data_IF_001139392546
#
_entry.id   IF_001139392546
#
_cell.length_a   1.000
_cell.length_b   1.000
_cell.length_c   1.000
_cell.angle_alpha   90.00
_cell.angle_beta   90.00
_cell.angle_gamma   90.00
#
_symmetry.space_group_name_H-M   'P 1'
#
loop_
_entity.id
_entity.type
_entity.pdbx_description
1 polymer ?
#
# COMPACT_ATOMS: atom_id res chain seq x y z
N UNK A 1 -15.32 15.36 7.34
CA UNK A 1 -15.25 14.75 6.25
C UNK A 1 -14.74 13.34 5.70
N UNK A 2 -15.69 12.54 5.10
CA UNK A 2 -15.26 11.15 4.17
C UNK A 2 -14.74 11.08 3.70
N UNK A 3 -13.81 10.83 3.67
CA UNK A 3 -12.91 10.34 2.24
C UNK A 3 -12.95 9.46 1.34
N UNK A 4 -12.66 9.67 0.25
CA UNK A 4 -12.72 8.76 -0.88
C UNK A 4 -11.25 7.71 -0.91
N UNK A 5 -12.06 6.98 -0.65
CA UNK A 5 -11.19 5.62 -0.70
C UNK A 5 -11.25 4.80 -1.85
N UNK A 6 -10.33 4.72 -2.78
CA UNK A 6 -10.15 4.29 -4.34
C UNK A 6 -8.98 3.62 -4.48
N UNK A 7 -8.59 2.68 -5.53
CA UNK A 7 -7.85 2.01 -6.16
C UNK A 7 -7.30 2.99 -6.91
N UNK A 8 -6.12 3.70 -6.65
CA UNK A 8 -5.19 4.40 -8.01
C UNK A 8 -5.23 4.16 -9.02
N UNK A 9 -5.43 4.55 -10.40
CA UNK A 9 -5.56 4.35 -11.91
C UNK A 9 -4.41 5.17 -12.11
N UNK A 10 -3.77 5.07 -13.56
CA UNK A 10 -2.94 5.93 -14.36
C UNK A 10 -3.33 7.13 -14.12
N UNK A 11 -4.56 7.47 -14.35
CA UNK A 11 -4.71 9.14 -14.32
C UNK A 11 -4.34 9.78 -13.09
N UNK A 12 -4.21 9.44 -12.33
CA UNK A 12 -4.01 9.73 -10.70
C UNK A 12 -2.39 9.63 -10.49
N UNK A 13 -2.02 9.64 -11.42
CA UNK A 13 -0.19 9.57 -10.92
C UNK A 13 0.26 11.29 -10.67
N UNK A 14 -0.24 11.97 -11.07
CA UNK A 14 -0.11 13.51 -11.26
C UNK A 14 -0.15 14.14 -9.68
N UNK A 15 -1.98 14.03 -9.25
CA UNK A 15 -2.14 14.48 -8.03
C UNK A 15 -1.95 13.67 -6.91
N UNK A 16 -1.18 12.46 -7.15
CA UNK A 16 -0.58 11.36 -5.79
C UNK A 16 0.84 11.52 -5.55
N UNK A 17 2.02 11.96 -6.98
CA UNK A 17 3.02 11.99 -7.13
C UNK A 17 3.33 12.41 -5.92
N UNK A 18 3.47 13.87 -5.34
CA UNK A 18 3.92 14.45 -4.07
C UNK A 18 4.60 13.16 -2.49
N UNK A 19 2.70 12.64 -2.70
CA UNK A 19 2.80 11.74 -1.57
C UNK A 19 3.56 10.56 -1.47
N UNK A 20 3.12 10.05 -2.99
CA UNK A 20 4.31 8.64 -3.42
C UNK A 20 5.73 8.89 -3.02
N UNK A 21 6.67 10.41 -3.18
CA UNK A 21 7.60 11.18 -2.79
C UNK A 21 7.76 11.27 -1.59
N UNK A 22 7.06 11.22 -0.62
CA UNK A 22 7.51 11.46 1.03
C UNK A 22 8.13 10.07 1.64
N UNK A 23 7.04 8.89 0.80
CA UNK A 23 7.79 7.50 0.96
C UNK A 23 9.39 7.56 0.29
N UNK A 24 9.16 7.65 -0.64
CA UNK A 24 10.24 7.34 -2.07
C UNK A 24 10.44 8.65 -2.27
N UNK A 25 11.67 9.48 -1.65
CA UNK A 25 12.00 10.41 -2.45
C UNK A 25 12.87 10.45 -3.93
N UNK A 26 13.51 9.29 -4.20
CA UNK A 26 14.02 9.34 -5.41
C UNK A 26 12.88 8.96 -6.01
N UNK A 27 11.61 8.81 -6.38
CA UNK A 27 10.99 7.98 -7.31
C UNK A 27 10.71 9.65 -8.14
N UNK A 28 10.49 8.91 -9.46
CA UNK A 28 10.62 10.02 -10.64
C UNK A 28 9.02 9.82 -11.03
N UNK A 29 8.25 10.92 -11.61
CA UNK A 29 7.00 10.57 -12.30
C UNK A 29 7.22 9.69 -13.28
N UNK A 30 7.62 9.14 -13.72
CA UNK A 30 7.62 8.10 -14.59
C UNK A 30 7.54 6.93 -14.50
N UNK A 31 8.61 6.43 -13.32
CA UNK A 31 8.66 5.13 -12.24
C UNK A 31 7.20 5.12 -11.66
N UNK A 32 6.28 6.42 -11.24
CA UNK A 32 5.57 6.39 -10.35
C UNK A 32 3.85 5.97 -11.57
N UNK A 33 3.94 6.71 -12.66
CA UNK A 33 2.75 6.20 -13.31
C UNK A 33 3.00 4.82 -14.10
N UNK A 34 4.05 4.61 -14.32
CA UNK A 34 4.00 2.77 -14.90
C UNK A 34 4.02 1.90 -13.36
N UNK A 35 4.37 2.08 -12.41
CA UNK A 35 3.81 1.81 -11.21
C UNK A 35 1.89 1.40 -11.31
N UNK A 36 1.08 2.26 -11.50
CA UNK A 36 0.11 2.56 -11.24
C UNK A 36 -0.91 2.05 -12.70
N UNK A 37 0.23 2.15 -13.47
CA UNK A 37 -0.23 0.62 -14.85
C UNK A 37 -0.14 -1.17 -14.61
N UNK A 38 0.13 -1.08 -13.22
CA UNK A 38 0.80 -2.51 -13.27
C UNK A 38 -0.63 -3.30 -12.60
N UNK A 39 -1.33 -4.76 -13.14
CA UNK A 39 -1.96 -5.07 -12.97
C UNK A 39 -2.61 -4.88 -11.42
N UNK A 40 -4.12 -4.69 -10.87
CA UNK A 40 -4.18 -4.69 -9.53
C UNK A 40 -4.16 -6.04 -9.20
N UNK A 41 -3.99 -7.39 -9.67
CA UNK A 41 -3.85 -8.49 -9.29
C UNK A 41 -2.31 -9.14 -8.87
N UNK A 42 -1.73 -7.99 -9.16
CA UNK A 42 -0.30 -8.19 -8.82
C UNK A 42 0.50 -7.23 -7.83
N UNK A 43 -0.42 -5.72 -8.25
CA UNK A 43 0.14 -5.00 -6.79
C UNK A 43 -0.97 -3.86 -7.44
N UNK A 44 -0.83 -2.47 -6.21
CA UNK A 44 -1.62 -1.92 -6.33
C UNK A 44 -1.51 -0.66 -4.95
N UNK A 45 -1.84 0.63 -5.29
CA UNK A 45 -2.02 1.48 -4.68
C UNK A 45 -3.35 2.07 -4.18
N UNK A 46 -3.66 2.10 -2.70
CA UNK A 46 -5.26 2.85 -2.32
C UNK A 46 -4.84 4.11 -2.14
N UNK A 47 -5.75 5.13 -2.36
CA UNK A 47 -5.47 6.12 -1.82
C UNK A 47 -7.19 6.65 -1.28
N UNK A 48 -6.63 8.13 -0.28
CA UNK A 48 -7.97 8.55 0.73
C UNK A 48 -7.91 9.67 0.15
N UNK A 49 -9.22 10.28 -0.69
CA UNK A 49 -9.30 11.64 -1.21
C UNK A 49 -9.87 12.47 -0.22
N UNK A 50 -9.40 13.51 -0.53
CA UNK A 50 -10.64 14.61 0.41
C UNK A 50 -10.59 15.87 -0.15
N UNK A 51 -11.64 15.41 -1.39
CA UNK A 51 -11.97 16.40 -2.55
C UNK A 51 -11.16 16.02 -3.81
N UNK A 52 -10.22 16.91 -4.17
CA UNK A 52 -9.60 16.75 -5.19
C UNK A 52 -7.80 16.41 -4.75
N UNK A 53 -7.89 15.94 -3.64
CA UNK A 53 -6.34 16.49 -3.31
C UNK A 53 -6.48 14.72 -2.17
N UNK A 54 -5.51 13.99 -2.88
CA UNK A 54 -5.23 12.80 -1.71
C UNK A 54 -4.28 13.20 -0.46
N UNK A 55 -4.74 12.31 0.35
CA UNK A 55 -4.38 12.63 1.91
C UNK A 55 -3.70 11.42 2.20
N UNK A 56 -3.54 10.78 1.91
CA UNK A 56 -3.09 9.11 2.15
C UNK A 56 -3.17 8.48 1.16
N UNK A 57 -1.64 7.23 1.06
CA UNK A 57 -1.73 6.03 0.24
C UNK A 57 -1.33 5.27 1.25
N UNK A 58 -1.63 4.20 0.22
CA UNK A 58 -0.99 2.58 0.93
C UNK A 58 -0.72 1.76 -0.29
N UNK A 59 0.20 1.13 0.06
CA UNK A 59 0.74 0.09 -1.44
C UNK A 59 1.16 -0.97 -0.81
N UNK A 60 0.23 -2.25 -1.58
CA UNK A 60 0.57 -3.60 -1.59
C UNK A 60 1.03 -4.25 -2.69
N UNK A 61 1.35 -5.25 -2.36
CA UNK A 61 1.71 -6.38 -3.62
C UNK A 61 1.24 -7.91 -3.27
N UNK A 62 0.99 -8.22 -4.01
CA UNK A 62 0.79 -9.53 -4.12
C UNK A 62 2.04 -10.55 -4.68
N UNK A 63 2.36 -11.66 -3.39
CA UNK A 63 3.09 -12.83 -3.34
C UNK A 63 2.57 -14.06 -3.18
N UNK A 64 3.44 -15.11 -3.69
CA UNK A 64 3.65 -16.07 -3.03
C UNK A 64 4.05 -17.14 -2.18
N UNK A 65 3.68 -17.51 -0.97
CA UNK A 65 4.60 -18.40 -0.38
C UNK A 65 4.70 -19.51 -1.02
N UNK A 66 6.31 -20.36 -0.40
CA UNK A 66 6.54 -21.39 -0.51
C UNK A 66 5.59 -22.93 -1.35
N UNK A 67 4.41 -22.59 -0.44
CA UNK A 67 3.58 -23.80 -0.59
C UNK A 67 2.55 -23.27 -1.46
N UNK A 68 2.55 -21.93 -2.40
CA UNK A 68 1.86 -21.95 -3.56
C UNK A 68 0.51 -20.62 -2.89
N UNK A 69 0.83 -20.41 -1.56
CA UNK A 69 -0.87 -19.60 -1.30
C UNK A 69 -0.15 -17.72 -1.60
N UNK A 70 -1.51 -17.15 -2.23
CA UNK A 70 -1.56 -15.88 -2.14
C UNK A 70 -1.15 -15.41 -0.81
N UNK A 71 -0.62 -14.33 -1.22
CA UNK A 71 -0.53 -13.29 0.40
C UNK A 71 -0.37 -11.52 -0.37
N UNK A 72 -1.63 -10.76 0.53
CA UNK A 72 -1.46 -9.72 -0.14
C UNK A 72 -0.64 -9.20 0.94
N UNK A 73 0.77 -8.57 0.48
CA UNK A 73 1.71 -7.60 1.48
C UNK A 73 1.48 -6.04 1.21
N UNK A 74 1.25 -5.34 2.38
CA UNK A 74 1.09 -4.05 2.36
C UNK A 74 2.86 -3.70 2.65
N UNK A 75 3.57 -2.71 1.63
CA UNK A 75 4.63 -2.43 1.65
C UNK A 75 4.92 -0.74 2.12
N UNK A 76 3.58 -0.34 2.10
CA UNK A 76 4.69 1.29 2.82
C UNK A 76 2.67 1.62 3.29
N UNK A 77 2.60 2.54 4.21
CA UNK A 77 1.61 3.73 4.18
C UNK A 77 2.04 5.15 4.63
N UNK A 78 1.45 5.87 3.75
CA UNK A 78 1.86 7.39 4.16
C UNK A 78 1.00 8.39 3.83
N UNK A 79 0.86 8.83 5.47
CA UNK A 79 -0.23 9.91 5.11
C UNK A 79 -0.20 11.30 5.77
N UNK A 80 -0.04 12.22 4.83
CA UNK A 80 -0.05 13.82 5.03
C UNK A 80 -1.66 14.56 5.58
N UNK A 81 -2.25 14.25 6.33
CA UNK A 81 -3.44 14.62 7.16
C UNK A 81 -2.79 15.64 8.66
N UNK A 82 -3.45 16.84 8.70
CA UNK A 82 -2.57 17.59 9.62
C UNK A 82 -3.42 17.34 10.69
N UNK A 83 -4.17 16.73 10.54
CA UNK A 83 -5.21 16.67 11.64
C UNK A 83 -5.98 15.17 12.06
N UNK A 84 -5.68 13.86 11.71
CA UNK A 84 -6.17 12.42 12.07
C UNK A 84 -5.18 11.68 11.20
N UNK A 85 -3.86 11.43 11.08
CA UNK A 85 -3.09 10.80 10.17
C UNK A 85 -3.27 9.64 10.40
N UNK A 86 -3.52 8.71 11.52
CA UNK A 86 -3.94 8.02 11.76
C UNK A 86 -5.08 7.12 11.36
N UNK A 87 -6.15 7.85 11.38
CA UNK A 87 -7.26 7.17 11.07
C UNK A 87 -7.59 7.15 9.71
N UNK A 88 -7.12 7.95 8.95
CA UNK A 88 -7.07 7.78 7.46
C UNK A 88 -5.78 6.54 6.62
N UNK A 89 -5.16 6.49 7.89
CA UNK A 89 -4.13 5.55 7.19
C UNK A 89 -4.69 4.49 7.67
N UNK A 90 -5.32 3.82 9.04
CA UNK A 90 -6.43 2.70 9.11
C UNK A 90 -7.63 2.73 8.29
N UNK A 91 -8.01 3.40 8.32
CA UNK A 91 -9.27 3.29 6.90
C UNK A 91 -8.24 2.78 5.67
N UNK A 92 -7.47 3.13 5.25
CA UNK A 92 -6.70 3.01 4.09
C UNK A 92 -6.42 1.23 4.32
N UNK A 93 -5.57 0.71 5.45
CA UNK A 93 -5.41 -0.44 5.33
C UNK A 93 -7.34 -1.38 5.59
N UNK A 94 -7.82 -0.89 5.99
CA UNK A 94 -9.17 -1.63 5.72
C UNK A 94 -9.79 -1.85 4.49
N UNK A 95 -9.52 -0.82 3.58
CA UNK A 95 -9.54 -0.97 2.01
C UNK A 95 -9.03 -1.55 1.65
N UNK A 96 -7.34 -1.97 2.05
CA UNK A 96 -6.46 -3.08 1.35
C UNK A 96 -6.77 -4.63 1.98
N UNK A 97 -7.45 -4.81 3.63
CA UNK A 97 -7.77 -6.00 3.61
C UNK A 97 -9.41 -6.38 2.74
N UNK A 98 -10.13 -5.72 2.88
CA UNK A 98 -11.22 -5.73 2.11
C UNK A 98 -11.13 -5.85 0.72
N UNK A 99 -10.33 -5.78 0.34
CA UNK A 99 -9.16 -6.03 -1.14
C UNK A 99 -8.80 -7.69 -1.35
N UNK A 100 -8.01 -8.05 -0.21
CA UNK A 100 -7.73 -9.55 0.03
C UNK A 100 -8.71 -10.12 -0.05
N UNK A 101 -9.83 -9.88 1.14
CA UNK A 101 -10.64 -10.49 1.25
C UNK A 101 -12.23 -11.51 -0.13
N UNK A 102 -11.82 -10.38 -0.97
CA UNK A 102 -12.76 -10.61 -2.24
C UNK A 102 -12.12 -11.75 -2.90
N UNK A 103 -10.82 -11.61 -2.95
CA UNK A 103 -10.06 -12.66 -3.24
C UNK A 103 -9.49 -13.76 -2.76
N UNK A 104 -10.00 -13.86 -1.42
CA UNK A 104 -9.58 -14.89 -0.22
C UNK A 104 -8.19 -15.34 -0.02
N UNK A 105 -7.27 -14.06 -0.53
CA UNK A 105 -5.68 -13.95 0.34
C UNK A 105 -5.76 -13.42 1.59
N UNK A 106 -4.38 -13.95 1.89
CA UNK A 106 -3.66 -13.48 3.48
C UNK A 106 -3.54 -12.28 3.64
N UNK A 107 -3.57 -11.65 4.22
CA UNK A 107 -3.12 -10.03 4.31
C UNK A 107 -1.51 -10.04 5.71
N UNK A 108 -0.87 -9.63 4.70
CA UNK A 108 0.91 -9.36 5.84
C UNK A 108 1.12 -8.19 5.75
N UNK A 109 2.12 -7.65 6.64
CA UNK A 109 2.32 -6.40 6.75
C UNK A 109 4.38 -6.38 6.31
N UNK A 110 4.79 -5.26 5.89
CA UNK A 110 5.72 -5.37 5.26
C UNK A 110 6.14 -4.19 4.64
N UNK A 111 6.42 -3.13 5.94
CA UNK A 111 6.96 -1.69 5.52
C UNK A 111 8.44 -2.25 4.98
N UNK A 112 8.64 -1.45 3.93
CA UNK A 112 10.78 -1.45 3.59
C UNK A 112 11.64 -1.12 4.69
N UNK A 113 12.43 -1.47 5.17
CA UNK A 113 13.05 -2.68 4.71
C UNK A 113 14.15 -2.08 4.05
N UNK A 114 14.29 -0.84 3.52
CA UNK A 114 15.51 -0.19 2.73
C UNK A 114 16.65 -0.04 3.62
N UNK A 115 16.93 -0.82 4.66
CA UNK A 115 18.22 -1.04 5.56
C UNK A 115 18.35 -2.16 6.27
N UNK A 116 17.19 -3.16 6.08
CA UNK A 116 16.96 -4.71 6.89
C UNK A 116 18.16 -5.83 6.21
N UNK A 117 19.25 -6.25 6.73
CA UNK A 117 20.43 -7.11 6.21
C UNK A 117 20.21 -8.45 7.68
N UNK A 118 20.28 -9.52 6.86
CA UNK A 118 20.13 -10.92 7.75
C UNK A 118 18.58 -11.62 7.90
N UNK A 119 18.52 -11.32 8.98
CA UNK A 119 17.08 -11.85 10.19
C UNK A 119 16.01 -11.28 9.55
N UNK A 120 16.25 -9.58 9.61
CA UNK A 120 15.17 -8.74 9.32
C UNK A 120 14.45 -8.80 8.06
N UNK A 121 15.64 -9.34 7.00
CA UNK A 121 14.99 -9.69 5.22
C UNK A 121 14.37 -11.06 5.53
N UNK A 122 14.33 -12.12 6.47
CA UNK A 122 14.14 -13.25 6.58
C UNK A 122 12.50 -12.80 7.32
N UNK A 123 12.36 -11.90 8.33
CA UNK A 123 11.44 -11.74 8.84
C UNK A 123 10.61 -10.20 8.44
N UNK A 124 10.78 -9.60 7.60
CA UNK A 124 10.20 -8.85 6.48
C UNK A 124 10.23 -9.95 5.08
N UNK A 125 10.53 -11.21 5.37
CA UNK A 125 9.97 -12.83 4.61
C UNK A 125 8.78 -13.64 5.49
N UNK A 126 9.01 -13.44 6.77
CA UNK A 126 8.49 -14.31 7.12
C UNK A 126 7.41 -13.54 8.11
N UNK A 127 7.15 -12.58 8.36
CA UNK A 127 6.84 -11.73 9.77
C UNK A 127 5.60 -10.97 8.53
N UNK A 128 4.63 -10.28 8.75
CA UNK A 128 3.89 -10.30 10.49
C UNK A 128 2.34 -11.23 9.59
N UNK A 129 2.20 -12.37 10.03
CA UNK A 129 0.91 -13.07 10.04
C UNK A 129 0.90 -13.16 11.15
N UNK A 130 0.04 -12.28 12.08
CA UNK A 130 -0.57 -12.50 12.83
C UNK A 130 -2.16 -12.42 12.52
N UNK A 131 -3.03 -13.67 12.41
CA UNK A 131 -4.20 -13.68 12.38
C UNK A 131 -4.81 -12.97 14.00
N UNK A 132 -5.53 -11.92 13.47
CA UNK A 132 -6.62 -11.63 14.89
C UNK A 132 -7.55 -12.59 14.35
N UNK A 133 -8.31 -13.70 15.28
CA UNK A 133 -9.26 -14.33 15.19
C UNK A 133 -10.81 -13.58 15.24
#
# INVERSE_FOLDING_TARGET
MPFDLRLLKPEDALPTFALARLYDPALIPGDWTAQLQRPASTEGTFAAFGGPTARALARYIITRTTDGVEVLVIRWVTAFDLIEPERVALELIAAVRARAEQDHRLVAWSPCAREASGFERAVAGEAVLHSVL
#
